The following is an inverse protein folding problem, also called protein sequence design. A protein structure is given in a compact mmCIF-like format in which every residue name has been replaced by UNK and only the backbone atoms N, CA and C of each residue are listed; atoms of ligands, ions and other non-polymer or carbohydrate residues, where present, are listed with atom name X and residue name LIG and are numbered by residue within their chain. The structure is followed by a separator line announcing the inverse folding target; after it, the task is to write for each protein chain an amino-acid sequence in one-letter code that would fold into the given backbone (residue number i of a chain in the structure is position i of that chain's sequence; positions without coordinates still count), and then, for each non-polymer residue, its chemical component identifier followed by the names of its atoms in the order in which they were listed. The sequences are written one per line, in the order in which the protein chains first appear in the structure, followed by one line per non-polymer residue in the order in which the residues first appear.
data_IF_703647825910
#
_entry.id   IF_703647825910
#
_cell.length_a   1.000
_cell.length_b   1.000
_cell.length_c   1.000
_cell.angle_alpha   90.00
_cell.angle_beta   90.00
_cell.angle_gamma   90.00
#
_symmetry.space_group_name_H-M   'P 1'
#
loop_
_entity.id
_entity.type
_entity.pdbx_description
1 polymer ?
#
# COMPACT_ATOMS: atom_id res chain seq x y z
N UNK A 1 21.97 -11.36 20.11
CA UNK A 1 22.01 -10.98 19.53
C UNK A 1 20.93 -10.64 18.21
N UNK A 2 20.46 -9.64 17.99
CA UNK A 2 19.12 -9.07 17.07
C UNK A 2 20.12 -9.69 15.68
N UNK A 3 18.75 -10.77 14.93
CA UNK A 3 18.90 -10.61 13.35
C UNK A 3 19.25 -9.39 12.86
N UNK A 4 20.00 -8.89 11.40
CA UNK A 4 19.72 -7.63 11.40
C UNK A 4 18.62 -7.51 10.32
N UNK A 5 18.21 -6.14 10.07
CA UNK A 5 17.35 -5.69 9.62
C UNK A 5 17.52 -5.65 7.95
N UNK A 6 17.04 -6.40 6.97
CA UNK A 6 17.20 -6.65 5.46
C UNK A 6 16.21 -5.41 5.11
N UNK A 7 16.77 -4.10 4.10
CA UNK A 7 16.26 -3.67 3.38
C UNK A 7 14.77 -4.11 2.31
N UNK A 8 14.07 -2.92 2.32
CA UNK A 8 12.61 -3.53 1.15
C UNK A 8 13.53 -3.80 -0.28
N UNK A 9 14.17 -3.17 -1.25
CA UNK A 9 14.64 -3.28 -1.82
C UNK A 9 15.11 -4.48 -2.12
N UNK A 10 15.99 -6.06 -1.40
CA UNK A 10 16.67 -6.04 -1.91
C UNK A 10 15.77 -7.58 -1.42
N UNK A 11 14.06 -7.67 -0.99
CA UNK A 11 13.45 -8.30 -1.01
C UNK A 11 13.21 -9.63 -2.17
N UNK A 12 13.47 -10.94 -1.95
CA UNK A 12 13.80 -11.79 -3.75
C UNK A 12 13.34 -12.76 -2.92
N UNK A 13 13.73 -14.11 -3.58
CA UNK A 13 13.03 -15.34 -3.41
C UNK A 13 14.74 -16.22 -3.01
N UNK A 14 15.08 -15.62 -2.91
CA UNK A 14 16.66 -16.61 -2.59
C UNK A 14 16.95 -16.82 -1.01
N UNK A 15 16.01 -16.27 -0.11
CA UNK A 15 15.90 -16.71 1.12
C UNK A 15 14.48 -16.60 1.71
N UNK A 16 13.94 -17.83 2.78
CA UNK A 16 12.74 -18.02 3.14
C UNK A 16 12.42 -17.28 3.86
N UNK A 17 13.53 -16.44 5.30
CA UNK A 17 12.81 -15.77 6.45
C UNK A 17 13.76 -14.10 5.73
N UNK A 18 12.73 -13.10 6.21
CA UNK A 18 12.65 -11.41 6.12
C UNK A 18 13.03 -11.07 7.20
N UNK A 19 13.75 -10.33 7.71
CA UNK A 19 13.47 -8.96 8.75
C UNK A 19 13.26 -7.91 8.72
N UNK A 20 11.93 -7.20 8.04
CA UNK A 20 11.73 -5.87 8.11
C UNK A 20 11.64 -4.85 8.81
N UNK A 21 12.32 -3.74 9.23
CA UNK A 21 12.08 -2.32 10.08
C UNK A 21 11.33 -1.33 9.14
N UNK A 22 9.99 -1.02 9.48
CA UNK A 22 8.96 -0.38 8.21
C UNK A 22 7.73 0.85 9.05
N UNK A 23 7.88 1.39 8.32
CA UNK A 23 6.12 1.90 8.77
C UNK A 23 5.31 1.51 7.76
N UNK A 24 4.10 1.28 8.30
CA UNK A 24 2.56 1.29 7.49
C UNK A 24 2.47 2.06 7.08
N UNK A 25 2.34 2.46 5.47
CA UNK A 25 2.02 3.89 4.97
C UNK A 25 0.40 3.67 4.51
N UNK A 26 -0.35 2.51 4.31
CA UNK A 26 -1.33 2.38 3.62
C UNK A 26 -2.22 1.27 3.98
N UNK A 27 -3.52 0.80 4.44
CA UNK A 27 -4.21 -0.56 4.76
C UNK A 27 -5.28 -0.12 4.16
N UNK A 28 -5.69 -1.15 3.80
CA UNK A 28 -7.27 -1.30 2.90
C UNK A 28 -7.79 -2.80 2.80
N UNK A 29 -8.90 -3.11 3.32
CA UNK A 29 -9.97 -4.15 3.09
C UNK A 29 -10.24 -4.53 1.60
N UNK A 30 -9.98 -5.55 1.18
CA UNK A 30 -10.35 -6.17 -0.27
C UNK A 30 -11.76 -6.99 -0.19
N UNK A 31 -12.60 -7.18 -0.78
CA UNK A 31 -13.77 -8.42 -0.85
C UNK A 31 -13.54 -8.69 -2.13
N UNK A 32 -13.06 -10.18 -2.31
CA UNK A 32 -13.29 -10.40 -3.99
C UNK A 32 -14.73 -10.83 -4.40
N UNK A 33 -14.94 -11.61 -6.00
CA UNK A 33 -16.02 -11.71 -6.27
C UNK A 33 -16.76 -13.04 -5.23
N UNK A 34 -16.23 -13.80 -4.85
CA UNK A 34 -17.14 -14.98 -3.76
C UNK A 34 -17.09 -14.20 -2.21
N UNK A 35 -16.94 -12.80 -1.97
CA UNK A 35 -17.08 -11.96 -0.58
C UNK A 35 -15.95 -12.46 0.37
N UNK A 36 -15.37 -13.21 0.05
CA UNK A 36 -13.68 -13.07 1.02
C UNK A 36 -13.12 -11.99 1.20
N UNK A 37 -13.37 -11.40 2.16
CA UNK A 37 -12.30 -10.39 2.59
C UNK A 37 -10.91 -10.57 2.61
N UNK A 38 -9.75 -10.17 2.26
CA UNK A 38 -8.18 -9.73 3.11
C UNK A 38 -8.08 -8.50 3.13
N UNK A 39 -6.90 -8.11 3.75
CA UNK A 39 -6.36 -7.14 4.16
C UNK A 39 -5.17 -7.12 3.06
N UNK A 40 -4.77 -5.82 2.79
CA UNK A 40 -3.71 -5.25 1.81
C UNK A 40 -3.18 -4.22 2.47
N UNK A 41 -1.98 -4.02 2.54
CA UNK A 41 -1.30 -3.05 2.98
C UNK A 41 0.16 -2.91 2.65
N UNK A 42 0.74 -1.45 2.43
CA UNK A 42 1.93 -0.78 2.08
C UNK A 42 2.69 -0.94 3.02
N UNK A 43 3.97 -0.97 2.81
CA UNK A 43 5.20 -0.97 3.95
C UNK A 43 6.83 0.07 3.13
N UNK A 44 7.20 0.74 4.08
CA UNK A 44 8.08 1.35 3.58
C UNK A 44 9.65 1.28 4.50
N UNK A 45 10.53 0.94 4.22
CA UNK A 45 11.61 1.17 5.12
C UNK A 45 12.37 2.63 5.46
N UNK A 46 13.27 2.74 6.04
CA UNK A 46 13.96 3.96 6.07
C UNK A 46 14.84 4.72 4.61
N UNK A 47 14.86 3.29 3.72
CA UNK A 47 15.56 4.21 2.55
C UNK A 47 14.08 5.06 1.64
N UNK A 48 13.12 4.49 2.30
CA UNK A 48 11.71 5.06 1.19
C UNK A 48 11.57 3.93 0.43
N UNK A 49 12.36 2.86 0.30
CA UNK A 49 11.80 1.69 -0.54
C UNK A 49 10.11 0.94 0.17
N UNK A 50 9.49 0.78 -1.25
CA UNK A 50 7.77 0.45 -0.61
C UNK A 50 8.03 -0.71 -1.28
N UNK A 51 7.37 -1.57 -0.59
CA UNK A 51 6.55 -3.52 -0.61
C UNK A 51 5.53 -3.37 -0.60
N UNK A 52 4.51 -4.30 -1.16
CA UNK A 52 2.81 -4.34 -0.95
C UNK A 52 2.83 -5.34 -0.14
N UNK A 53 1.84 -5.50 0.82
CA UNK A 53 1.85 -6.70 1.57
C UNK A 53 0.46 -7.14 2.26
N UNK A 54 -0.08 -8.62 1.67
CA UNK A 54 -0.80 -9.17 1.67
C UNK A 54 -0.81 -9.45 3.05
N UNK A 55 -2.66 -9.98 3.73
CA UNK A 55 -2.50 -10.83 4.77
C UNK A 55 -4.30 -11.35 4.30
N UNK A 56 -4.05 -12.87 3.96
CA UNK A 56 -4.85 -13.79 3.81
C UNK A 56 -5.99 -13.52 4.56
N UNK A 57 -7.22 -14.10 4.46
CA UNK A 57 -8.55 -13.83 5.30
C UNK A 57 -8.30 -14.72 6.65
N UNK A 58 -7.95 -16.21 6.48
CA UNK A 58 -7.44 -16.67 7.37
C UNK A 58 -6.64 -16.31 8.55
N UNK A 59 -5.64 -15.31 8.25
CA UNK A 59 -5.18 -14.54 9.04
C UNK A 59 -6.07 -13.41 9.68
N UNK A 60 -6.99 -12.90 8.62
CA UNK A 60 -7.23 -11.29 9.07
C UNK A 60 -7.68 -10.76 10.51
N UNK A 61 -8.69 -12.29 11.44
CA UNK A 61 -9.00 -11.63 12.51
C UNK A 61 -7.55 -11.41 13.50
N UNK A 62 -6.84 -12.01 13.37
CA UNK A 62 -5.60 -11.82 13.68
C UNK A 62 -4.53 -10.29 13.74
N UNK A 63 -4.58 -9.87 12.80
CA UNK A 63 -4.17 -8.26 12.08
C UNK A 63 -4.89 -7.33 12.22
N UNK A 64 -6.40 -7.81 11.47
CA UNK A 64 -7.39 -6.16 11.19
C UNK A 64 -7.34 -5.64 12.06
N UNK A 65 -7.00 -5.80 13.36
CA UNK A 65 -7.09 -4.75 15.19
C UNK A 65 -5.75 -4.18 15.42
N UNK A 66 -4.72 -4.73 14.44
CA UNK A 66 -3.56 -4.34 15.32
C UNK A 66 -2.81 -3.28 14.10
N UNK A 67 -3.14 -3.42 12.73
CA UNK A 67 -2.37 -2.96 12.18
C UNK A 67 -3.13 -1.55 11.82
N UNK A 68 -2.38 -0.72 11.70
CA UNK A 68 -2.87 0.58 11.81
C UNK A 68 -2.42 1.38 11.04
N UNK A 69 -2.54 2.72 10.20
CA UNK A 69 -1.98 3.34 9.47
C UNK A 69 -0.57 4.27 10.14
N UNK A 70 0.06 4.42 9.32
CA UNK A 70 1.48 4.99 10.09
C UNK A 70 2.19 4.82 11.35
N UNK A 71 1.85 3.53 11.69
CA UNK A 71 2.35 2.43 13.28
C UNK A 71 3.62 2.39 12.09
N UNK A 72 5.28 2.24 12.96
CA UNK A 72 5.97 1.72 12.61
C UNK A 72 6.37 0.30 13.14
N UNK A 73 6.53 -0.21 13.02
CA UNK A 73 6.82 -2.12 13.30
C UNK A 73 8.32 -3.18 12.56
N UNK A 74 8.57 -4.25 13.58
CA UNK A 74 9.37 -5.03 12.78
C UNK A 74 8.39 -6.42 12.70
N UNK A 75 8.38 -6.19 10.81
CA UNK A 75 8.50 -7.73 10.59
C UNK A 75 9.00 -8.92 10.36
N UNK A 76 8.73 -10.14 11.06
CA UNK A 76 9.55 -11.43 10.82
C UNK A 76 9.03 -12.38 10.43
N UNK A 77 9.36 -12.80 9.77
CA UNK A 77 8.68 -14.04 8.61
C UNK A 77 7.53 -13.59 7.67
N UNK A 78 7.61 -13.77 6.37
CA UNK A 78 6.57 -14.01 5.34
C UNK A 78 7.16 -15.00 4.06
N UNK A 79 5.72 -14.81 3.62
CA UNK A 79 6.28 -15.49 2.29
C UNK A 79 6.24 -14.38 0.98
N UNK A 80 7.71 -14.81 0.08
CA UNK A 80 7.40 -13.79 -0.96
C UNK A 80 7.26 -14.31 -2.14
N UNK A 81 6.47 -12.95 -2.73
CA UNK A 81 5.79 -14.06 -4.18
C UNK A 81 6.18 -12.60 -5.10
N UNK A 82 5.47 -12.74 -6.40
CA UNK A 82 5.56 -12.21 -7.53
C UNK A 82 4.47 -11.43 -7.49
N UNK A 83 4.79 -9.77 -7.66
CA UNK A 83 3.53 -9.01 -7.59
C UNK A 83 2.70 -9.20 -8.54
N UNK A 84 1.87 -9.48 -8.39
CA UNK A 84 0.54 -10.19 -9.36
C UNK A 84 -0.95 -9.39 -9.14
N UNK A 85 -0.58 -8.63 -7.76
CA UNK A 85 -1.45 -7.57 -8.03
C UNK A 85 -2.30 -6.72 -9.50
N UNK A 86 -3.50 -6.92 -9.72
CA UNK A 86 -3.99 -6.04 -10.69
C UNK A 86 -3.96 -4.78 -10.54
N UNK A 87 -3.69 -3.88 -9.30
CA UNK A 87 -3.40 -2.54 -9.10
C UNK A 87 -2.37 -2.55 -8.16
N UNK A 88 -1.25 -2.46 -8.90
CA UNK A 88 0.29 -1.49 -7.89
C UNK A 88 0.16 -0.61 -7.28
N UNK A 89 0.40 -0.39 -5.91
CA UNK A 89 0.82 0.98 -5.59
C UNK A 89 2.66 1.58 -5.19
N UNK A 90 3.00 0.48 -5.37
CA UNK A 90 4.69 0.95 -5.55
C UNK A 90 4.58 -0.10 -6.99
N UNK A 91 6.09 -0.04 -7.23
CA UNK A 91 7.20 -0.53 -8.37
C UNK A 91 7.71 -1.61 -7.84
N UNK A 92 7.81 -2.13 -6.64
CA UNK A 92 8.55 -3.38 -6.51
C UNK A 92 7.80 -4.93 -6.81
N UNK A 93 9.00 -5.91 -7.29
CA UNK A 93 8.28 -6.59 -8.20
C UNK A 93 7.78 -7.34 -7.40
N UNK A 94 7.90 -7.86 -6.10
CA UNK A 94 7.69 -8.72 -5.48
C UNK A 94 6.74 -8.50 -4.15
N UNK A 95 5.82 -9.14 -3.43
CA UNK A 95 4.98 -8.85 -2.59
C UNK A 95 5.52 -9.97 -1.72
N UNK A 96 5.07 -9.45 -0.09
CA UNK A 96 5.18 -10.67 0.51
C UNK A 96 3.52 -10.94 1.48
N UNK A 97 3.10 -12.09 1.61
CA UNK A 97 1.75 -13.05 2.26
C UNK A 97 2.44 -13.09 3.79
N UNK A 98 1.53 -12.99 4.48
CA UNK A 98 1.57 -12.85 6.18
C UNK A 98 0.97 -14.56 6.06
N UNK A 99 1.91 -15.44 7.14
CA UNK A 99 1.44 -16.54 7.21
C UNK A 99 1.63 -17.06 8.80
N UNK A 100 1.17 -18.13 8.97
CA UNK A 100 0.63 -18.38 10.53
C UNK A 100 2.12 -18.23 11.18
N UNK A 101 3.50 -18.54 10.62
CA UNK A 101 4.63 -17.70 11.33
C UNK A 101 5.15 -16.13 11.51
N UNK A 102 4.46 -15.86 10.44
CA UNK A 102 4.40 -14.61 10.66
C UNK A 102 4.23 -13.74 12.15
N UNK A 103 5.41 -12.45 12.53
CA UNK A 103 5.38 -12.06 13.68
C UNK A 103 5.44 -10.23 13.19
N UNK A 104 4.80 -9.60 13.59
CA UNK A 104 5.07 -8.10 13.95
C UNK A 104 4.90 -7.70 15.29
N UNK A 105 6.14 -6.91 15.56
CA UNK A 105 5.98 -5.80 16.65
C UNK A 105 6.18 -4.37 16.39
N UNK A 106 5.13 -4.28 17.29
CA UNK A 106 4.83 -2.59 16.76
C UNK A 106 6.21 -2.02 17.79
N UNK A 107 6.71 -1.02 17.01
CA UNK A 107 7.74 -0.25 17.97
C UNK A 107 8.39 0.98 17.22
N UNK A 108 8.63 1.91 18.24
CA UNK A 108 8.99 3.21 17.40
C UNK A 108 9.94 3.27 16.87
N UNK A 109 10.33 3.59 15.25
CA UNK A 109 11.36 3.80 14.52
C UNK A 109 11.38 5.63 13.88
N UNK A 110 12.53 6.20 14.77
CA UNK A 110 12.64 7.55 14.29
C UNK A 110 13.25 7.97 12.85
N UNK A 111 14.12 6.50 12.86
CA UNK A 111 14.84 6.76 11.44
C UNK A 111 14.11 6.51 10.05
N UNK A 112 12.57 6.45 10.01
CA UNK A 112 11.79 5.63 8.57
C UNK A 112 11.02 7.49 8.95
N UNK A 113 10.77 8.07 7.78
CA UNK A 113 9.84 8.88 7.22
C UNK A 113 8.58 9.02 7.84
N UNK A 114 7.84 9.95 8.30
CA UNK A 114 6.47 9.92 7.95
C UNK A 114 5.89 9.40 6.58
N UNK A 115 4.57 9.50 6.64
CA UNK A 115 3.70 8.89 5.74
C UNK A 115 3.82 10.35 4.24
N UNK A 116 4.12 10.10 3.56
CA UNK A 116 4.46 11.15 2.38
C UNK A 116 4.05 10.80 1.07
N UNK A 117 3.12 11.36 -0.06
CA UNK A 117 3.01 11.37 -1.21
C UNK A 117 4.00 11.72 -2.20
N UNK A 118 4.05 10.91 -3.27
CA UNK A 118 5.05 10.67 -4.43
C UNK A 118 4.15 11.59 -5.56
N UNK A 119 3.72 12.53 -5.75
CA UNK A 119 2.95 13.20 -6.16
C UNK A 119 3.41 13.18 -7.97
N UNK A 120 2.49 12.89 -8.80
CA UNK A 120 2.69 13.09 -10.06
C UNK A 120 2.17 13.96 -10.82
N UNK A 121 3.37 14.35 -11.80
CA UNK A 121 2.62 15.39 -13.00
C UNK A 121 1.38 15.35 -13.80
N UNK A 122 0.74 16.54 -14.16
CA UNK A 122 -1.29 15.68 -14.61
C UNK A 122 -0.19 15.93 -16.29
N UNK A 123 0.73 16.92 -16.24
CA UNK A 123 1.15 16.61 -18.10
C UNK A 123 1.75 14.69 -18.29
N UNK A 124 2.86 14.21 -17.23
CA UNK A 124 2.93 13.31 -17.27
C UNK A 124 1.80 11.97 -17.28
N UNK A 125 0.62 11.91 -16.71
CA UNK A 125 -0.62 11.47 -16.42
C UNK A 125 -1.48 12.05 -17.92
N UNK A 126 -1.60 12.90 -18.45
CA UNK A 126 -2.42 13.20 -19.52
C UNK A 126 -1.89 12.77 -20.77
N UNK A 127 -0.29 12.68 -20.94
CA UNK A 127 0.51 12.23 -21.86
C UNK A 127 0.51 10.20 -22.02
N UNK A 128 -0.08 9.77 -20.74
CA UNK A 128 0.05 8.54 -20.97
C UNK A 128 1.40 8.09 -20.42
N UNK A 129 1.89 8.39 -19.55
CA UNK A 129 3.44 8.41 -19.21
C UNK A 129 3.45 7.24 -17.81
N UNK A 130 1.90 7.26 -17.73
CA UNK A 130 1.72 6.72 -16.15
C UNK A 130 1.30 5.36 -16.54
N UNK A 131 2.15 3.80 -15.45
CA UNK A 131 1.76 2.71 -16.06
C UNK A 131 0.13 2.87 -15.69
N UNK A 132 -0.75 1.51 -16.58
CA UNK A 132 -1.99 1.63 -16.51
C UNK A 132 -1.96 0.96 -15.80
N UNK A 133 -1.75 -0.04 -15.04
CA UNK A 133 -1.83 -0.71 -13.77
C UNK A 133 -1.34 -0.15 -12.37
N UNK A 134 -0.99 1.03 -12.06
CA UNK A 134 -0.29 1.44 -11.01
C UNK A 134 -1.44 2.68 -10.64
N UNK A 135 -1.44 2.82 -9.54
CA UNK A 135 -1.71 3.61 -8.42
C UNK A 135 -0.85 4.93 -8.47
N UNK A 136 -1.14 6.59 -8.45
CA UNK A 136 -0.59 7.33 -8.55
C UNK A 136 -1.03 8.31 -7.60
N UNK A 137 -0.49 8.88 -6.98
CA UNK A 137 -0.59 10.33 -6.30
C UNK A 137 -0.88 11.75 -6.94
N UNK A 138 -2.13 12.12 -6.85
CA UNK A 138 -1.99 13.65 -7.35
C UNK A 138 -2.24 14.84 -6.55
N UNK A 139 -1.84 16.04 -6.60
CA UNK A 139 -2.76 16.91 -6.08
C UNK A 139 -2.54 18.26 -6.76
N UNK A 140 -3.53 19.14 -6.78
CA UNK A 140 -4.01 20.00 -7.68
C UNK A 140 -5.70 20.42 -6.81
N UNK A 141 -5.68 21.75 -7.48
CA UNK A 141 -6.82 22.90 -6.73
C UNK A 141 -7.88 21.90 -7.73
N UNK A 142 -9.06 22.13 -7.09
CA UNK A 142 -10.40 21.99 -8.02
C UNK A 142 -11.21 23.16 -8.46
N UNK A 143 -10.69 23.13 -9.45
CA UNK A 143 -11.26 24.86 -10.79
C UNK A 143 -12.26 24.10 -10.81
N UNK A 144 -13.02 22.90 -11.18
CA UNK A 144 -14.16 23.12 -11.08
C UNK A 144 -15.27 21.75 -10.79
N UNK A 145 -16.41 22.02 -10.81
CA UNK A 145 -16.90 20.51 -10.45
C UNK A 145 -18.72 20.29 -11.78
N UNK A 146 -18.55 18.84 -12.51
CA UNK A 146 -18.78 19.38 -13.66
C UNK A 146 -20.22 18.59 -13.37
N UNK A 147 -20.50 17.69 -12.66
CA UNK A 147 -21.43 17.09 -12.24
C UNK A 147 -21.75 16.40 -10.94
N UNK A 148 -22.67 16.53 -9.98
CA UNK A 148 -23.32 15.51 -8.86
C UNK A 148 -24.24 14.69 -9.56
N UNK A 149 -24.37 13.79 -9.47
CA UNK A 149 -25.86 12.84 -9.27
C UNK A 149 -26.49 12.93 -8.67
N UNK A 150 -27.53 13.08 -8.07
CA UNK A 150 -28.18 13.72 -6.71
C UNK A 150 -28.44 11.86 -6.09
N UNK A 151 -28.48 11.93 -4.55
CA UNK A 151 -28.97 10.83 -3.76
C UNK A 151 -30.12 10.16 -4.32
N UNK A 152 -29.86 8.78 -5.10
CA UNK A 152 -31.03 7.86 -5.57
C UNK A 152 -30.99 6.65 -4.62
N UNK A 153 -32.18 6.47 -4.16
CA UNK A 153 -32.22 4.84 -3.39
C UNK A 153 -31.63 4.06 -4.22
N UNK A 154 -30.04 3.25 -3.63
CA UNK A 154 -29.33 2.28 -4.46
C UNK A 154 -28.36 2.62 -5.33
N UNK A 155 -28.40 3.47 -5.60
CA UNK A 155 -27.35 4.35 -6.77
C UNK A 155 -25.99 5.38 -5.66
N UNK A 156 -24.66 4.88 -6.24
CA UNK A 156 -23.35 5.57 -5.47
C UNK A 156 -23.88 6.97 -6.19
N UNK A 157 -23.53 8.42 -5.36
CA UNK A 157 -23.29 9.84 -5.55
C UNK A 157 -21.85 9.28 -6.78
N UNK A 158 -21.76 10.33 -7.52
CA UNK A 158 -21.14 10.46 -8.57
C UNK A 158 -20.55 12.27 -8.51
N UNK A 159 -19.62 12.35 -8.08
CA UNK A 159 -18.97 13.79 -8.67
C UNK A 159 -17.91 13.97 -9.05
N UNK A 160 -18.03 14.58 -10.61
CA UNK A 160 -17.14 14.70 -11.67
C UNK A 160 -16.60 15.90 -11.14
N UNK A 161 -15.47 15.90 -10.81
CA UNK A 161 -13.95 17.46 -10.38
C UNK A 161 -13.10 17.44 -11.59
N UNK A 162 -12.50 18.82 -12.16
CA UNK A 162 -11.36 18.88 -12.52
C UNK A 162 -10.63 19.54 -11.41
N UNK A 163 -9.24 18.85 -11.44
CA UNK A 163 -8.27 19.25 -11.15
C UNK A 163 -6.92 19.99 -11.77
N UNK A 164 -6.84 20.96 -10.95
CA UNK A 164 -5.21 21.94 -12.06
C UNK A 164 -4.36 21.98 -11.12
N UNK A 165 -2.81 22.08 -11.54
CA UNK A 165 -1.77 22.35 -10.96
C UNK A 165 -1.82 23.83 -10.23
N UNK A 166 -1.36 24.11 -9.33
CA UNK A 166 -1.07 25.00 -8.40
C UNK A 166 0.19 25.90 -8.99
N UNK A 167 0.85 25.97 -10.25
CA UNK A 167 1.43 26.08 -10.83
C UNK A 167 1.12 28.03 -11.12
#
# INVERSE_FOLDING_TARGET
MSRKVDSVKDINDSKETWRLAVRIMDVWSVVNNKGIEHLEMIVMDSLGDRIQVLIRHDHLLKWKEVIKENMTCIINNGSVYNNDFQWKVCDHSKKIVFLGGTTMKAIELQNIPPKGYFFKDFGEILQGKCKTDRLEDTIGAVSEINHIQSNTPGKKVVVSVVLKDLK
#
